data_IF_901878672045
#
_entry.id   IF_901878672045
#
_cell.length_a   1.000
_cell.length_b   1.000
_cell.length_c   1.000
_cell.angle_alpha   90.00
_cell.angle_beta   90.00
_cell.angle_gamma   90.00
#
_symmetry.space_group_name_H-M   'P 1'
#
loop_
_entity.id
_entity.type
_entity.pdbx_description
1 polymer ?
#
# COMPACT_ATOMS: atom_id res chain seq x y z
N UNK A 1 -22.26 -60.76 29.81
CA UNK A 1 -21.38 -60.30 28.72
C UNK A 1 -21.70 -59.78 27.53
N UNK A 2 -21.81 -58.38 28.08
CA UNK A 2 -21.45 -57.39 26.99
C UNK A 2 -20.57 -56.77 26.42
N UNK A 3 -20.50 -57.29 25.40
CA UNK A 3 -19.42 -56.82 24.09
C UNK A 3 -19.45 -55.40 23.45
N UNK A 4 -18.43 -54.80 23.66
CA UNK A 4 -18.67 -53.16 23.14
C UNK A 4 -17.80 -53.55 21.98
N UNK A 5 -18.70 -53.01 20.90
CA UNK A 5 -17.64 -53.12 19.67
C UNK A 5 -16.98 -51.76 19.77
N UNK A 6 -15.36 -52.22 19.15
CA UNK A 6 -15.00 -50.72 19.07
C UNK A 6 -15.29 -49.79 18.04
N UNK A 7 -14.90 -48.57 18.61
CA UNK A 7 -15.58 -47.41 17.77
C UNK A 7 -14.65 -46.77 16.86
N UNK A 8 -15.21 -46.07 15.22
CA UNK A 8 -14.53 -45.77 13.92
C UNK A 8 -13.07 -45.16 15.12
N UNK A 9 -11.90 -45.26 14.65
CA UNK A 9 -10.64 -44.75 14.64
C UNK A 9 -10.30 -43.12 13.95
N UNK A 10 -10.76 -42.16 15.02
CA UNK A 10 -10.92 -41.03 14.39
C UNK A 10 -9.26 -40.76 13.15
N UNK A 11 -9.79 -40.60 11.72
CA UNK A 11 -8.58 -40.39 10.77
C UNK A 11 -8.39 -38.70 11.15
N UNK A 12 -7.05 -38.47 10.06
CA UNK A 12 -6.22 -37.61 10.71
C UNK A 12 -6.48 -36.08 10.55
N UNK A 13 -7.50 -35.21 10.94
CA UNK A 13 -8.17 -34.38 10.47
C UNK A 13 -6.93 -32.75 10.25
N UNK A 14 -6.10 -33.26 11.39
CA UNK A 14 -4.69 -32.14 11.72
C UNK A 14 -4.37 -31.50 10.42
N UNK A 15 -3.97 -33.23 9.44
CA UNK A 15 -2.83 -32.88 8.42
C UNK A 15 -3.50 -31.90 7.23
N UNK A 16 -4.87 -32.07 6.89
CA UNK A 16 -5.73 -31.21 5.54
C UNK A 16 -5.84 -29.57 5.57
N UNK A 17 -5.86 -29.10 7.49
CA UNK A 17 -5.65 -28.10 7.78
C UNK A 17 -4.72 -27.38 7.52
N UNK A 18 -3.28 -27.82 7.95
CA UNK A 18 -1.84 -27.41 7.73
C UNK A 18 -1.43 -27.39 6.27
N UNK A 19 -1.72 -28.69 5.51
CA UNK A 19 -1.90 -28.60 4.21
C UNK A 19 -2.16 -27.28 3.24
N UNK A 20 -3.83 -26.92 3.20
CA UNK A 20 -4.64 -25.94 2.83
C UNK A 20 -4.13 -24.85 3.53
N UNK A 21 -3.43 -24.26 4.82
CA UNK A 21 -3.01 -22.86 4.98
C UNK A 21 -1.51 -23.31 4.20
N UNK A 22 -0.73 -24.14 3.82
CA UNK A 22 0.42 -23.93 3.03
C UNK A 22 0.51 -23.54 1.84
N UNK A 23 -0.64 -24.36 1.04
CA UNK A 23 -0.99 -23.97 -0.32
C UNK A 23 -1.50 -22.27 -0.54
N UNK A 24 -2.38 -21.78 0.81
CA UNK A 24 -2.64 -20.41 0.51
C UNK A 24 -0.84 -19.38 0.95
N UNK A 25 -0.72 -19.83 1.85
CA UNK A 25 0.98 -19.38 2.07
C UNK A 25 1.51 -19.21 0.72
N UNK A 26 2.08 -20.62 0.38
CA UNK A 26 3.05 -20.44 -1.25
C UNK A 26 1.93 -19.43 -2.31
N UNK A 27 1.05 -19.61 -2.67
CA UNK A 27 0.09 -18.89 -3.39
C UNK A 27 0.40 -17.53 -3.19
N UNK A 28 0.21 -16.77 -2.18
CA UNK A 28 0.11 -15.57 -1.41
C UNK A 28 1.59 -15.43 -2.03
N UNK A 29 2.93 -16.41 -1.65
CA UNK A 29 4.11 -15.87 -1.87
C UNK A 29 4.15 -15.89 -2.91
N UNK A 30 3.90 -16.46 -3.88
CA UNK A 30 4.36 -17.04 -5.15
C UNK A 30 3.75 -15.74 -6.30
N UNK A 31 2.81 -15.20 -5.97
CA UNK A 31 1.73 -13.76 -6.49
C UNK A 31 2.56 -12.46 -6.56
N UNK A 32 2.74 -12.62 -4.44
CA UNK A 32 3.74 -11.18 -4.65
C UNK A 32 4.67 -11.41 -5.28
N UNK A 33 5.82 -11.96 -5.36
CA UNK A 33 7.20 -12.43 -5.68
C UNK A 33 6.78 -11.87 -7.26
N UNK A 34 5.65 -13.17 -7.86
CA UNK A 34 4.96 -12.25 -9.55
C UNK A 34 5.27 -11.04 -9.49
N UNK A 35 4.25 -10.21 -8.47
CA UNK A 35 4.25 -8.76 -8.74
C UNK A 35 5.26 -7.99 -8.58
N UNK A 36 6.38 -8.18 -7.82
CA UNK A 36 7.41 -7.34 -7.15
C UNK A 36 8.83 -7.86 -8.90
N UNK A 37 8.53 -8.91 -8.99
CA UNK A 37 9.52 -9.31 -9.97
C UNK A 37 9.53 -8.42 -11.54
N UNK A 38 7.84 -8.47 -11.91
CA UNK A 38 6.95 -7.99 -13.04
C UNK A 38 7.54 -6.39 -12.77
N UNK A 39 6.72 -5.37 -11.27
CA UNK A 39 7.39 -4.47 -11.12
C UNK A 39 8.78 -3.85 -11.15
N UNK A 40 9.68 -5.06 -11.06
CA UNK A 40 10.92 -4.47 -11.14
C UNK A 40 11.82 -4.40 -12.61
N UNK A 41 11.20 -5.42 -13.31
CA UNK A 41 11.02 -5.55 -14.63
C UNK A 41 10.67 -4.22 -15.73
N UNK A 42 9.78 -3.61 -15.13
CA UNK A 42 8.78 -2.59 -16.01
C UNK A 42 10.36 -1.60 -15.70
N UNK A 43 10.06 -0.88 -17.41
CA UNK A 43 10.95 0.52 -17.76
C UNK A 43 10.73 1.91 -16.43
N UNK A 44 11.33 2.51 -16.76
CA UNK A 44 11.26 3.69 -16.32
C UNK A 44 9.92 4.09 -16.81
N UNK A 45 9.12 4.40 -15.86
CA UNK A 45 7.77 5.38 -16.49
C UNK A 45 8.34 6.70 -16.66
N UNK A 46 7.65 7.15 -17.99
CA UNK A 46 8.24 8.74 -17.72
C UNK A 46 7.83 10.14 -16.47
N UNK A 47 9.24 10.26 -15.83
CA UNK A 47 8.66 10.63 -14.74
C UNK A 47 9.01 12.41 -15.74
N UNK A 48 8.04 13.20 -15.12
CA UNK A 48 8.08 14.81 -16.14
C UNK A 48 9.63 15.58 -15.24
N UNK A 49 9.44 16.76 -15.72
CA UNK A 49 10.50 17.70 -15.53
C UNK A 49 10.57 17.98 -13.99
N UNK A 50 11.42 18.38 -13.63
CA UNK A 50 11.67 18.67 -12.29
C UNK A 50 11.72 20.42 -11.70
N UNK A 51 9.98 19.98 -11.17
CA UNK A 51 9.38 21.22 -10.91
C UNK A 51 9.74 21.80 -9.35
N UNK A 52 10.93 21.41 -8.92
CA UNK A 52 11.30 21.77 -7.66
C UNK A 52 11.04 22.06 -6.37
N UNK A 53 10.07 20.88 -6.54
CA UNK A 53 8.71 20.44 -5.11
C UNK A 53 9.56 19.03 -4.82
N UNK A 54 8.81 18.98 -3.97
CA UNK A 54 9.15 17.52 -3.03
C UNK A 54 9.47 16.46 -4.21
N UNK A 55 10.16 15.52 -4.34
CA UNK A 55 10.17 13.99 -5.59
C UNK A 55 8.71 13.05 -5.49
N UNK A 56 8.07 13.42 -3.91
CA UNK A 56 6.63 12.71 -3.96
C UNK A 56 5.59 13.39 -5.00
N UNK A 57 5.28 14.87 -4.79
CA UNK A 57 4.69 15.85 -5.53
C UNK A 57 4.97 16.01 -7.04
N UNK A 58 6.28 15.71 -7.36
CA UNK A 58 7.24 15.74 -8.72
C UNK A 58 6.41 14.62 -9.28
N UNK A 59 6.14 13.83 -8.84
CA UNK A 59 5.65 12.41 -9.46
C UNK A 59 4.54 12.41 -9.47
N UNK A 60 3.52 12.83 -8.70
CA UNK A 60 2.62 13.04 -9.25
C UNK A 60 2.13 13.95 -10.15
N UNK A 61 2.89 15.64 -10.25
CA UNK A 61 2.59 16.30 -10.90
C UNK A 61 3.04 15.77 -12.66
N UNK A 62 3.95 15.34 -12.88
CA UNK A 62 4.69 14.33 -13.86
C UNK A 62 3.42 13.79 -14.55
N UNK A 63 3.64 14.21 -16.06
CA UNK A 63 2.69 12.83 -16.97
C UNK A 63 1.13 12.66 -17.15
N UNK A 64 0.63 14.37 -16.24
CA UNK A 64 -1.07 14.07 -15.78
C UNK A 64 -2.02 13.59 -17.07
N UNK A 65 -2.42 13.08 -16.77
CA UNK A 65 -3.46 12.17 -15.82
C UNK A 65 -2.52 11.08 -14.94
N UNK A 66 -2.17 9.98 -15.30
CA UNK A 66 -1.76 8.98 -15.22
C UNK A 66 -1.11 8.88 -14.20
N UNK A 67 -0.15 9.24 -13.61
CA UNK A 67 0.62 9.24 -12.62
C UNK A 67 -0.19 9.45 -11.32
N UNK A 68 -1.03 11.03 -11.31
CA UNK A 68 -1.80 10.95 -10.21
C UNK A 68 -2.44 9.65 -10.12
N UNK A 69 -3.36 9.25 -11.46
CA UNK A 69 -4.02 8.36 -11.14
C UNK A 69 -3.38 7.07 -10.44
N UNK A 70 -2.16 6.56 -11.42
CA UNK A 70 -1.25 4.99 -11.01
C UNK A 70 -0.94 5.15 -9.57
N UNK A 71 -0.69 6.32 -9.30
CA UNK A 71 0.39 6.45 -7.74
C UNK A 71 -0.39 7.03 -6.33
N UNK A 72 -1.69 7.70 -6.69
CA UNK A 72 -2.43 8.28 -5.43
C UNK A 72 -3.94 7.46 -5.76
N UNK A 73 -4.83 8.07 -6.98
CA UNK A 73 -6.19 7.92 -7.06
C UNK A 73 -6.47 6.18 -6.77
N UNK A 74 -5.89 5.08 -7.30
CA UNK A 74 -5.78 4.35 -7.26
C UNK A 74 -6.26 3.59 -5.93
N UNK A 75 -4.52 3.43 -5.43
CA UNK A 75 -4.42 3.22 -4.07
C UNK A 75 -5.84 3.94 -3.15
N UNK A 76 -5.84 5.39 -3.04
CA UNK A 76 -6.72 5.80 -2.31
C UNK A 76 -8.18 5.76 -2.12
N UNK A 77 -8.72 5.26 -3.60
CA UNK A 77 -9.94 5.33 -3.91
C UNK A 77 -10.36 3.78 -3.24
N UNK A 78 -9.06 2.89 -3.62
CA UNK A 78 -9.46 1.43 -3.26
C UNK A 78 -9.87 1.59 -1.65
N UNK A 79 -8.74 1.91 -1.06
CA UNK A 79 -8.44 2.16 0.65
C UNK A 79 -9.71 2.97 1.13
N UNK A 80 -10.24 3.88 0.50
CA UNK A 80 -11.52 4.71 1.37
C UNK A 80 -12.70 3.94 0.62
N UNK A 81 -13.13 3.03 0.08
CA UNK A 81 -14.00 2.24 -0.37
C UNK A 81 -14.10 1.07 0.89
N UNK A 82 -12.73 0.19 0.96
CA UNK A 82 -12.45 -0.65 2.31
C UNK A 82 -12.73 0.50 3.75
N UNK A 83 -12.55 1.39 3.54
CA UNK A 83 -12.70 2.12 5.27
C UNK A 83 -14.17 2.48 4.76
N UNK A 84 -14.78 3.02 4.00
CA UNK A 84 -16.94 3.17 3.68
C UNK A 84 -17.48 1.71 3.87
N UNK A 85 -17.19 1.03 3.24
CA UNK A 85 -17.67 -0.62 3.26
C UNK A 85 -17.80 -1.02 4.83
N UNK A 86 -15.95 -1.17 5.43
CA UNK A 86 -15.89 -1.78 6.41
C UNK A 86 -16.57 -0.62 7.55
N UNK A 87 -16.96 0.83 7.76
CA UNK A 87 -17.82 1.56 8.47
C UNK A 87 -19.18 0.76 8.61
N UNK A 88 -19.95 0.40 7.33
CA UNK A 88 -21.15 0.11 6.96
C UNK A 88 -21.52 -1.52 7.53
N UNK A 89 -20.20 -2.22 7.25
CA UNK A 89 -20.18 -3.37 7.99
C UNK A 89 -20.27 -3.56 9.77
N UNK A 90 -19.33 -2.81 10.30
CA UNK A 90 -19.22 -1.93 11.74
C UNK A 90 -20.62 -1.60 12.51
N UNK A 91 -20.88 -0.42 11.94
CA UNK A 91 -22.38 -0.08 12.54
C UNK A 91 -23.80 0.04 11.84
N UNK A 92 -23.68 -0.71 10.70
CA UNK A 92 -24.92 -1.67 10.44
C UNK A 92 -25.03 -2.81 9.77
N UNK A 93 -24.58 -3.72 10.33
CA UNK A 93 -24.21 -5.27 9.73
C UNK A 93 -25.30 -5.84 9.46
N UNK A 94 -26.87 -5.26 9.77
CA UNK A 94 -28.18 -5.89 9.20
C UNK A 94 -28.12 -4.81 7.72
N UNK A 95 -27.70 -3.75 7.31
CA UNK A 95 -27.71 -3.44 5.91
C UNK A 95 -26.76 -3.75 5.41
N UNK A 96 -25.39 -4.02 6.01
CA UNK A 96 -24.08 -5.05 5.03
C UNK A 96 -24.83 -6.49 4.46
N UNK A 97 -25.34 -6.51 3.35
CA UNK A 97 -25.52 -7.39 2.33
C UNK A 97 -24.65 -7.92 1.83
N UNK A 98 -24.20 -9.01 0.86
CA UNK A 98 -23.36 -9.47 0.66
C UNK A 98 -22.38 -9.30 -0.17
N UNK A 99 -23.29 -8.26 -1.11
CA UNK A 99 -22.25 -7.29 -2.10
C UNK A 99 -21.26 -6.24 -1.54
N UNK A 100 -21.78 -5.72 -0.18
CA UNK A 100 -20.80 -4.69 0.43
C UNK A 100 -19.49 -5.62 1.28
N UNK A 101 -20.22 -6.49 1.65
CA UNK A 101 -19.16 -7.45 1.87
C UNK A 101 -17.93 -8.24 1.11
N UNK A 102 -18.64 -8.65 0.20
CA UNK A 102 -17.54 -8.75 -1.25
C UNK A 102 -17.00 -7.58 -1.32
N UNK A 103 -17.38 -6.68 -1.91
CA UNK A 103 -16.76 -5.28 -1.92
C UNK A 103 -15.44 -5.23 -1.27
N UNK A 104 -15.61 -5.03 0.14
CA UNK A 104 -14.79 -4.69 1.33
C UNK A 104 -13.33 -5.64 1.02
N UNK A 105 -14.11 -6.99 0.72
CA UNK A 105 -13.13 -8.12 0.57
C UNK A 105 -11.98 -7.90 -0.91
N UNK A 106 -12.52 -7.85 -1.45
CA UNK A 106 -12.06 -7.30 -3.10
C UNK A 106 -11.22 -6.51 -3.32
N UNK A 107 -11.43 -5.31 -2.47
CA UNK A 107 -11.11 -3.98 -2.31
C UNK A 107 -9.86 -4.18 -1.25
N UNK A 108 -9.97 -4.32 -0.34
CA UNK A 108 -8.88 -5.23 0.34
C UNK A 108 -7.68 -6.03 -0.25
N UNK A 109 -8.29 -7.01 -0.54
CA UNK A 109 -7.23 -8.33 -1.41
C UNK A 109 -6.49 -7.24 -2.52
N UNK A 110 -7.21 -6.38 -3.82
CA UNK A 110 -6.44 -5.69 -4.70
C UNK A 110 -5.75 -4.56 -4.46
N UNK A 111 -5.90 -3.97 -3.36
CA UNK A 111 -5.29 -3.18 -3.15
C UNK A 111 -4.04 -3.17 -2.17
N UNK A 112 -3.62 -4.15 -1.49
CA UNK A 112 -1.97 -4.54 -0.72
C UNK A 112 -1.36 -4.82 -2.08
N UNK A 113 -2.07 -5.72 -2.82
CA UNK A 113 -1.42 -6.31 -4.55
C UNK A 113 -0.56 -5.40 -5.38
N UNK A 114 -1.66 -4.11 -5.67
CA UNK A 114 -1.31 -3.01 -6.17
C UNK A 114 -0.08 -2.20 -5.80
N UNK A 115 -0.56 -1.79 -4.27
CA UNK A 115 0.41 -1.01 -3.40
C UNK A 115 2.08 -1.48 -3.69
N UNK A 116 1.56 -2.89 -3.59
CA UNK A 116 2.96 -3.55 -3.52
C UNK A 116 4.43 -3.82 -4.73
N UNK A 117 3.08 -3.67 -5.66
CA UNK A 117 3.79 -3.43 -6.65
C UNK A 117 4.25 -2.01 -7.28
N UNK A 118 3.49 -0.96 -7.02
CA UNK A 118 3.63 0.15 -6.52
C UNK A 118 4.90 0.31 -5.73
N UNK A 119 5.26 -0.16 -4.79
CA UNK A 119 6.23 0.04 -4.12
C UNK A 119 7.57 -0.63 -4.46
N UNK A 120 7.61 -1.37 -5.42
CA UNK A 120 9.10 -2.29 -5.56
C UNK A 120 9.17 -1.19 -6.94
N UNK A 121 8.13 -1.31 -7.86
CA UNK A 121 8.78 0.34 -9.02
C UNK A 121 9.07 1.07 -8.05
N UNK A 122 8.60 2.04 -7.22
CA UNK A 122 9.50 3.34 -7.01
C UNK A 122 10.93 2.81 -6.17
N UNK A 123 10.73 1.81 -5.39
CA UNK A 123 11.75 1.47 -4.93
C UNK A 123 13.41 1.55 -5.89
N UNK A 124 12.96 0.87 -7.21
CA UNK A 124 14.15 0.91 -8.22
C UNK A 124 14.25 2.24 -8.72
N UNK A 125 12.94 2.89 -9.20
CA UNK A 125 13.51 3.98 -10.21
C UNK A 125 13.34 5.22 -9.19
N UNK A 126 12.84 5.41 -8.31
CA UNK A 126 12.71 6.58 -7.21
C UNK A 126 14.16 6.42 -6.06
N UNK A 127 13.53 5.73 -5.36
CA UNK A 127 14.19 5.77 -3.86
C UNK A 127 16.02 5.20 -3.51
N UNK A 128 16.09 4.18 -4.27
CA UNK A 128 17.62 4.05 -4.91
C UNK A 128 18.44 4.97 -5.44
N UNK A 129 17.69 5.57 -6.64
CA UNK A 129 18.42 6.52 -7.22
C UNK A 129 18.70 7.80 -6.07
N UNK A 130 17.73 8.41 -5.81
CA UNK A 130 17.54 9.22 -4.94
C UNK A 130 18.53 9.39 -3.14
N UNK A 131 18.92 7.88 -2.70
CA UNK A 131 19.60 7.48 -2.03
C UNK A 131 20.84 7.97 -2.41
N UNK A 132 21.50 6.97 -3.56
CA UNK A 132 22.63 6.64 -3.65
C UNK A 132 23.21 8.31 -4.80
N UNK A 133 22.36 9.21 -5.53
CA UNK A 133 23.05 9.99 -5.80
C UNK A 133 22.97 11.55 -4.92
N UNK A 134 22.24 11.16 -3.55
CA UNK A 134 22.41 12.21 -2.79
C UNK A 134 20.91 13.12 -3.04
N UNK A 135 19.84 12.96 -3.76
CA UNK A 135 19.04 13.77 -4.36
C UNK A 135 17.91 14.28 -3.81
N UNK A 136 18.11 14.14 -2.40
CA UNK A 136 16.98 14.44 -1.57
C UNK A 136 16.84 16.06 -1.16
N UNK A 137 15.52 16.42 -1.61
CA UNK A 137 15.09 17.79 -1.30
C UNK A 137 14.70 18.43 0.41
N UNK A 138 15.46 17.46 1.24
CA UNK A 138 15.90 17.87 2.34
C UNK A 138 14.68 16.93 3.51
N UNK A 139 14.32 17.53 4.36
CA UNK A 139 13.42 16.55 5.90
C UNK A 139 12.11 16.22 4.80
N UNK A 140 11.38 16.74 4.30
CA UNK A 140 10.57 17.69 3.85
C UNK A 140 10.05 16.28 2.89
N UNK A 141 10.86 16.04 2.05
CA UNK A 141 10.84 14.96 0.94
C UNK A 141 11.00 13.76 1.44
N UNK A 142 12.03 13.51 2.30
CA UNK A 142 12.63 12.24 3.07
C UNK A 142 10.81 11.40 3.80
N UNK A 143 10.34 12.50 4.72
CA UNK A 143 8.93 11.96 5.20
C UNK A 143 7.82 12.10 4.55
N UNK A 144 7.88 12.58 3.15
CA UNK A 144 6.71 12.29 2.12
C UNK A 144 6.81 11.30 1.26
N UNK A 145 8.43 11.09 1.27
CA UNK A 145 8.34 9.44 0.02
C UNK A 145 8.15 8.58 1.20
N UNK A 146 8.95 8.39 2.89
CA UNK A 146 8.90 7.68 3.78
C UNK A 146 7.53 7.06 4.29
N UNK A 147 6.49 7.95 4.34
CA UNK A 147 5.07 7.76 5.00
C UNK A 147 4.01 7.27 3.35
N UNK A 148 5.07 7.87 2.25
CA UNK A 148 3.91 7.15 1.02
C UNK A 148 4.27 5.54 1.39
N UNK A 149 5.38 5.29 1.39
CA UNK A 149 5.92 4.02 1.13
C UNK A 149 5.76 2.86 2.38
N UNK A 150 5.70 3.63 3.41
CA UNK A 150 4.97 3.06 4.99
C UNK A 150 3.48 2.71 4.36
N UNK A 151 3.01 3.26 4.02
CA UNK A 151 0.71 2.90 3.53
C UNK A 151 1.32 1.73 2.85
N UNK A 152 2.45 0.76 2.85
CA UNK A 152 2.34 -0.93 1.98
C UNK A 152 1.75 -1.79 3.46
N UNK A 153 2.99 -1.33 4.18
CA UNK A 153 2.32 -2.25 5.35
C UNK A 153 0.81 -2.32 5.87
N UNK A 154 0.00 -1.22 6.09
CA UNK A 154 -1.33 -1.24 6.76
C UNK A 154 -2.33 -1.83 5.10
N UNK A 155 -2.22 -1.64 4.23
CA UNK A 155 -2.59 -2.12 2.55
C UNK A 155 -2.40 -3.46 2.50
N UNK A 156 -0.83 -3.78 2.72
CA UNK A 156 -0.90 -5.61 2.24
C UNK A 156 -1.25 -5.84 3.39
N UNK A 157 -0.86 -5.82 4.54
CA UNK A 157 -1.58 -5.84 6.16
C UNK A 157 -2.97 -6.46 6.05
N UNK A 158 -3.51 -5.36 5.20
CA UNK A 158 -5.58 -6.10 4.60
C UNK A 158 -5.61 -6.86 4.05
N UNK A 159 -4.78 -7.30 3.09
CA UNK A 159 -4.37 -8.33 2.13
C UNK A 159 -4.49 -9.57 2.53
N UNK A 160 -3.02 -9.76 2.96
CA UNK A 160 -2.62 -10.92 4.18
C UNK A 160 -3.94 -11.55 4.73
N UNK A 161 -4.37 -10.37 5.60
CA UNK A 161 -5.92 -10.81 6.52
C UNK A 161 -6.77 -11.37 5.51
N UNK A 162 -7.27 -10.63 4.32
CA UNK A 162 -8.14 -11.03 3.51
C UNK A 162 -8.12 -12.52 2.37
N UNK A 163 -6.79 -13.29 2.25
CA UNK A 163 -6.17 -14.12 1.82
C UNK A 163 -6.51 -15.72 2.92
N UNK A 164 -6.73 -14.53 4.34
CA UNK A 164 -6.36 -15.39 5.29
C UNK A 164 -4.80 -16.47 5.85
N UNK A 165 -4.07 -15.73 4.90
CA UNK A 165 -2.56 -15.92 5.65
C UNK A 165 -2.30 -15.59 6.93
N UNK A 166 -2.83 -14.32 7.08
CA UNK A 166 -2.74 -13.72 8.52
C UNK A 166 -3.99 -14.05 9.25
N UNK A 167 -4.15 -14.09 10.11
CA UNK A 167 -5.42 -14.26 11.09
C UNK A 167 -6.55 -15.14 10.73
N UNK A 168 -5.92 -16.77 10.32
CA UNK A 168 -7.14 -17.07 9.94
C UNK A 168 -7.81 -17.90 10.99
N UNK A 169 -7.38 -17.87 11.99
CA UNK A 169 -8.44 -18.64 13.13
C UNK A 169 -8.63 -17.33 14.14
N UNK A 170 -8.68 -16.26 13.75
CA UNK A 170 -9.05 -14.90 14.79
C UNK A 170 -11.17 -15.24 14.50
N UNK A 171 -11.49 -14.94 15.51
CA UNK A 171 -12.77 -14.66 15.74
C UNK A 171 -13.20 -13.52 15.07
N UNK A 172 -14.15 -13.54 14.44
CA UNK A 172 -14.74 -12.10 13.44
C UNK A 172 -14.55 -11.12 14.12
N UNK A 173 -14.98 -10.62 15.52
CA UNK A 173 -14.51 -9.60 16.50
C UNK A 173 -12.99 -8.89 16.25
N UNK A 174 -12.14 -9.58 16.36
CA UNK A 174 -10.39 -9.66 16.35
C UNK A 174 -10.22 -9.30 14.75
N UNK A 175 -10.72 -10.04 13.98
CA UNK A 175 -10.62 -9.70 12.39
C UNK A 175 -11.05 -8.43 12.07
N UNK A 176 -12.10 -8.05 12.22
CA UNK A 176 -12.88 -6.70 11.82
C UNK A 176 -12.28 -5.74 12.82
N UNK A 177 -12.08 -5.67 14.06
CA UNK A 177 -11.03 -4.76 14.82
C UNK A 177 -9.46 -4.74 14.01
N UNK A 178 -8.61 -5.67 13.79
CA UNK A 178 -7.57 -5.57 13.07
C UNK A 178 -7.76 -4.51 11.80
N UNK A 179 -8.69 -4.90 11.24
CA UNK A 179 -8.85 -4.75 9.94
C UNK A 179 -8.96 -3.24 9.67
N UNK A 180 -9.71 -2.50 11.04
CA UNK A 180 -10.78 -1.53 10.89
C UNK A 180 -9.21 -0.45 11.18
N UNK A 181 -8.03 -1.10 12.79
CA UNK A 181 -6.81 -0.46 12.57
C UNK A 181 -5.98 -0.15 11.66
N UNK A 182 -5.42 -1.43 10.51
CA UNK A 182 -4.92 -0.92 9.80
C UNK A 182 -5.71 0.19 8.56
N UNK A 183 -6.56 0.31 8.38
CA UNK A 183 -7.33 1.32 7.63
C UNK A 183 -6.98 2.58 8.36
N UNK A 184 -7.39 2.52 9.80
CA UNK A 184 -6.74 3.91 10.66
C UNK A 184 -5.92 4.60 10.24
N UNK A 185 -4.38 3.09 10.09
CA UNK A 185 -3.04 3.96 10.13
C UNK A 185 -2.82 4.11 9.30
N UNK A 186 -3.22 3.25 7.90
CA UNK A 186 -3.69 4.09 7.02
C UNK A 186 -3.37 4.78 6.52
N UNK A 187 -4.58 5.61 6.89
CA UNK A 187 -5.37 7.13 6.95
C UNK A 187 -4.26 8.23 7.34
N UNK A 188 -3.73 7.77 8.79
CA UNK A 188 -3.02 8.58 8.79
C UNK A 188 -1.59 9.17 8.48
N UNK A 189 -1.13 7.62 7.72
CA UNK A 189 0.21 7.73 6.75
C UNK A 189 -0.03 8.39 5.92
N UNK A 190 -0.94 7.92 5.20
CA UNK A 190 -1.20 8.78 3.82
C UNK A 190 -1.35 10.26 3.99
N UNK A 191 -2.12 11.02 5.16
CA UNK A 191 -2.38 12.18 5.51
C UNK A 191 -0.85 13.00 5.67
N UNK A 192 -0.16 12.11 6.37
CA UNK A 192 1.23 12.48 6.73
C UNK A 192 2.07 12.72 5.15
N UNK A 193 1.95 11.97 4.44
CA UNK A 193 2.67 11.93 3.29
C UNK A 193 2.18 12.89 2.16
N UNK A 194 0.63 13.10 2.15
CA UNK A 194 0.44 14.23 1.30
C UNK A 194 0.83 16.01 2.51
N UNK A 195 0.44 15.58 3.08
CA UNK A 195 0.69 17.08 3.81
C UNK A 195 2.44 17.61 3.50
N UNK A 196 3.38 16.60 4.00
CA UNK A 196 4.68 16.67 3.55
C UNK A 196 5.04 17.17 2.07
N UNK A 197 4.32 16.02 1.22
CA UNK A 197 4.78 16.16 0.17
C UNK A 197 4.15 17.57 -0.36
N UNK A 198 3.39 17.88 -0.21
CA UNK A 198 2.51 19.40 -0.91
C UNK A 198 3.13 20.63 -0.41
N UNK A 199 4.35 20.22 1.06
CA UNK A 199 5.15 20.89 1.28
C UNK A 199 6.19 21.48 0.30
N UNK A 200 6.41 23.16 0.71
CA UNK A 200 7.80 23.67 -0.17
C UNK A 200 8.79 23.12 0.61
N UNK A 201 10.25 22.09 0.35
CA UNK A 201 11.22 22.11 1.08
C UNK A 201 11.69 22.97 1.32
N UNK A 202 11.68 23.95 0.64
CA UNK A 202 12.53 25.44 1.42
C UNK A 202 12.46 25.39 2.46
N UNK A 203 11.06 25.42 3.26
CA UNK A 203 10.95 25.80 4.37
C UNK A 203 11.29 24.69 5.55
N UNK A 204 12.18 23.82 5.27
CA UNK A 204 12.46 22.68 6.10
C UNK A 204 14.70 23.19 5.97
N UNK A 205 14.58 23.72 4.67
CA UNK A 205 16.15 24.23 4.71
C UNK A 205 16.46 23.61 3.50
N UNK A 206 16.26 23.05 2.74
CA UNK A 206 16.45 22.46 1.81
C UNK A 206 16.93 24.00 0.49
N UNK A 207 18.21 23.99 0.51
CA UNK A 207 18.22 25.16 -0.82
C UNK A 207 18.07 24.94 -2.40
N UNK A 208 17.55 25.42 -2.88
CA UNK A 208 17.44 25.31 -4.75
C UNK A 208 19.13 25.09 -4.56
N UNK A 209 19.74 24.32 -5.57
CA UNK A 209 21.07 24.57 -5.84
C UNK A 209 21.91 25.41 -6.59
N UNK A 210 20.63 26.40 -7.80
CA UNK A 210 20.52 27.50 -7.91
C UNK A 210 19.41 28.38 -7.88
N UNK A 211 19.81 29.33 -7.35
CA UNK A 211 18.67 30.52 -6.60
C UNK A 211 19.98 31.33 -7.20
N UNK A 212 19.47 32.86 -8.36
CA UNK A 212 20.12 33.45 -8.55
C UNK A 212 20.33 34.68 -7.18
N UNK A 213 21.50 35.46 -7.14
CA UNK A 213 21.26 36.10 -6.04
C UNK A 213 20.25 37.42 -5.99
N UNK A 214 19.44 37.69 -6.87
CA UNK A 214 18.20 38.42 -6.36
C UNK A 214 17.25 38.03 -6.03
N UNK A 215 16.82 36.22 -6.16
CA UNK A 215 15.74 35.73 -5.38
C UNK A 215 14.87 35.32 -6.96
N UNK A 216 15.32 35.25 -8.16
CA UNK A 216 14.63 34.93 -8.98
C UNK A 216 15.14 33.56 -9.87
N UNK A 217 14.37 33.03 -9.90
CA UNK A 217 14.39 31.73 -10.97
C UNK A 217 14.93 32.20 -12.42
N UNK A 218 15.41 31.77 -13.41
CA UNK A 218 16.52 32.17 -14.49
C UNK A 218 15.16 31.50 -14.96
N UNK A 219 13.99 32.35 -16.07
CA UNK A 219 13.34 31.45 -16.86
C UNK A 219 14.08 31.04 -18.31
N UNK A 220 14.05 29.75 -18.29
CA UNK A 220 14.77 29.42 -19.91
C UNK A 220 15.93 27.94 -19.72
N UNK A 221 16.22 27.54 -18.45
CA UNK A 221 16.83 26.00 -18.59
C UNK A 221 16.00 25.12 -17.84
N UNK A 222 14.79 24.67 -19.22
CA UNK A 222 14.83 23.10 -19.00
C UNK A 222 15.47 22.31 -19.68
N UNK A 223 15.75 21.15 -18.73
CA UNK A 223 16.45 19.94 -19.43
C UNK A 223 15.97 18.79 -18.43
#
# INVERSE_FOLDING_TARGET
MVTTAPGPAAGPATTRDGQRREVRVTLVVAVSLVIVVTALALPAWPAGEDMGSTHYMGLLAANQPWNLLLFMAVPVILAETIAVTELVVLFSPQRAGRTVRALNRYAGLVAGFYFLGVFAYLMKHAVIPLTTDGGWRGPADVIAVGFYLLGLVPLYGMSLMETGVLGADWDDRRRLRTHATFVGVFLVVAHVAMIFGMLDPSVLGWEPSHVMDDGSTMPGMSH
#
